data_IF_807892357255
#
_entry.id   IF_807892357255
#
_cell.length_a   1.000
_cell.length_b   1.000
_cell.length_c   1.000
_cell.angle_alpha   90.00
_cell.angle_beta   90.00
_cell.angle_gamma   90.00
#
_symmetry.space_group_name_H-M   'P 1'
#
loop_
_entity.id
_entity.type
_entity.pdbx_description
1 polymer ?
#
# COMPACT_ATOMS: atom_id res chain seq x y z
N UNK A 1 58.64 20.47 -8.82
CA UNK A 1 58.08 20.79 -7.85
C UNK A 1 56.63 20.70 -8.25
N UNK A 2 55.99 19.44 -7.04
CA UNK A 2 54.85 19.92 -6.52
C UNK A 2 54.03 19.81 -7.64
N UNK A 3 53.27 18.67 -7.90
CA UNK A 3 52.53 17.87 -8.50
C UNK A 3 51.54 17.34 -7.65
N UNK A 4 50.77 17.94 -6.55
CA UNK A 4 50.17 17.60 -5.36
C UNK A 4 49.14 18.80 -5.21
N UNK A 5 48.09 19.07 -5.68
CA UNK A 5 46.94 19.77 -5.60
C UNK A 5 45.48 19.29 -6.29
N UNK A 6 45.10 17.88 -6.37
CA UNK A 6 44.36 17.60 -6.98
C UNK A 6 43.41 15.93 -6.43
N UNK A 7 43.45 15.53 -5.07
CA UNK A 7 42.99 14.94 -4.69
C UNK A 7 41.87 15.15 -3.18
N UNK A 8 41.62 16.73 -3.13
CA UNK A 8 40.81 16.92 -1.94
C UNK A 8 38.92 16.95 -2.20
N UNK A 9 38.42 16.58 -3.32
CA UNK A 9 37.02 17.00 -3.32
C UNK A 9 36.56 15.34 -4.12
N UNK A 10 37.13 14.05 -3.67
CA UNK A 10 36.31 13.22 -3.98
C UNK A 10 35.74 12.29 -2.15
N UNK A 11 35.68 13.41 -1.42
CA UNK A 11 35.11 12.86 -0.33
C UNK A 11 33.73 13.01 -0.44
N UNK A 12 32.94 12.82 -0.56
CA UNK A 12 31.61 12.89 -0.63
C UNK A 12 31.18 12.23 0.81
N UNK A 13 30.30 13.32 1.68
CA UNK A 13 30.49 13.19 2.98
C UNK A 13 29.76 11.52 3.16
N UNK A 14 30.14 10.87 4.37
CA UNK A 14 29.56 9.40 4.47
C UNK A 14 27.65 9.94 5.00
N UNK A 15 27.80 11.00 4.82
CA UNK A 15 25.85 11.64 5.26
C UNK A 15 25.30 12.29 4.04
N UNK A 16 26.02 12.02 2.81
CA UNK A 16 25.04 12.19 1.39
C UNK A 16 24.15 11.13 1.40
N UNK A 17 22.95 11.52 2.20
CA UNK A 17 21.23 10.33 1.54
C UNK A 17 21.67 9.87 0.11
N UNK A 18 21.42 8.40 0.17
CA UNK A 18 21.59 8.18 -1.58
C UNK A 18 20.15 8.25 -1.83
N UNK A 19 19.38 9.44 -2.74
CA UNK A 19 18.03 9.69 -3.05
C UNK A 19 17.19 8.18 -3.60
N UNK A 20 18.39 7.56 -4.18
CA UNK A 20 17.66 6.74 -5.06
C UNK A 20 17.35 5.47 -3.92
N UNK A 21 18.45 5.27 -2.73
CA UNK A 21 18.43 4.03 -1.83
C UNK A 21 17.23 4.59 -0.90
N UNK A 22 17.00 5.40 -0.44
CA UNK A 22 15.97 6.48 0.20
C UNK A 22 14.34 6.24 -0.41
N UNK A 23 14.20 6.69 -1.48
CA UNK A 23 12.83 6.26 -2.27
C UNK A 23 12.73 5.13 -2.35
N UNK A 24 13.63 4.42 -2.58
CA UNK A 24 13.46 2.92 -3.28
C UNK A 24 12.80 2.10 -1.62
N UNK A 25 13.81 2.23 -0.52
CA UNK A 25 13.20 1.93 0.76
C UNK A 25 11.69 2.08 1.51
N UNK A 26 11.83 3.66 1.06
CA UNK A 26 10.31 4.32 1.51
C UNK A 26 9.19 3.56 0.37
N UNK A 27 9.40 3.63 -0.56
CA UNK A 27 8.81 2.84 -1.62
C UNK A 27 8.00 1.63 -1.02
N UNK A 28 9.23 0.64 -0.95
CA UNK A 28 8.91 -0.66 -0.23
C UNK A 28 8.46 -0.94 0.83
N UNK A 29 8.31 0.42 2.34
CA UNK A 29 7.96 -0.12 2.80
C UNK A 29 6.40 0.33 3.23
N UNK A 30 6.12 1.52 1.96
CA UNK A 30 4.83 1.92 1.90
C UNK A 30 4.19 0.63 1.50
N UNK A 31 4.96 0.28 0.35
CA UNK A 31 4.08 -1.48 -0.45
C UNK A 31 3.61 -1.88 0.15
N UNK A 32 4.18 -2.37 1.56
CA UNK A 32 4.39 -3.92 2.06
C UNK A 32 3.45 -3.90 3.40
N UNK A 33 2.93 -2.36 3.25
CA UNK A 33 1.96 -1.64 4.39
C UNK A 33 0.40 -1.92 3.72
N UNK A 34 0.62 -1.18 2.53
CA UNK A 34 -0.71 -1.80 1.57
C UNK A 34 -1.35 -2.90 1.35
N UNK A 35 -0.04 -3.75 0.82
CA UNK A 35 -0.29 -5.25 0.71
C UNK A 35 -0.33 -6.27 1.45
N UNK A 36 -0.35 -5.99 3.15
CA UNK A 36 -0.79 -6.80 3.91
C UNK A 36 -1.98 -6.30 4.31
N UNK A 37 -2.34 -4.97 4.40
CA UNK A 37 -3.31 -4.35 4.55
C UNK A 37 -4.87 -4.89 3.48
N UNK A 38 -4.57 -5.16 1.88
CA UNK A 38 -4.90 -5.24 0.94
C UNK A 38 -5.88 -7.28 1.70
N UNK A 39 -4.56 -7.87 2.24
CA UNK A 39 -4.42 -9.25 2.48
C UNK A 39 -5.32 -9.49 3.54
N UNK A 40 -5.39 -8.64 4.80
CA UNK A 40 -6.36 -8.93 5.68
C UNK A 40 -7.54 -8.48 5.34
N UNK A 41 -7.97 -7.22 4.68
CA UNK A 41 -9.25 -6.89 4.55
C UNK A 41 -10.04 -7.76 3.42
N UNK A 42 -9.07 -8.60 3.00
CA UNK A 42 -9.73 -9.88 1.95
C UNK A 42 -10.50 -10.66 2.75
N UNK A 43 -9.15 -11.24 3.73
CA UNK A 43 -9.66 -12.31 4.81
C UNK A 43 -10.61 -11.72 5.35
N UNK A 44 -10.94 -10.57 5.81
CA UNK A 44 -11.99 -10.13 6.84
C UNK A 44 -13.49 -10.42 6.20
N UNK A 45 -13.44 -9.62 4.80
CA UNK A 45 -14.63 -9.93 3.75
C UNK A 45 -15.35 -11.30 3.06
N UNK A 46 -13.99 -12.30 3.57
CA UNK A 46 -14.01 -13.52 2.25
C UNK A 46 -14.33 -12.72 0.62
N UNK A 47 -13.65 -11.73 0.57
CA UNK A 47 -13.66 -11.06 -0.98
C UNK A 47 -12.36 -12.25 -1.46
N UNK A 48 -12.80 -12.24 -2.69
CA UNK A 48 -12.54 -13.02 -3.89
C UNK A 48 -13.18 -14.66 -3.93
N UNK A 49 -14.10 -14.94 -2.89
CA UNK A 49 -14.36 -16.23 -2.80
C UNK A 49 -16.07 -15.76 -3.72
N UNK A 50 -16.25 -16.18 -4.64
CA UNK A 50 -17.58 -16.21 -5.16
C UNK A 50 -18.72 -17.13 -4.96
N UNK A 51 -18.60 -18.28 -3.90
CA UNK A 51 -19.69 -19.10 -3.16
C UNK A 51 -20.05 -17.98 -2.17
N UNK A 52 -19.25 -16.93 -1.55
CA UNK A 52 -19.88 -16.78 -0.23
C UNK A 52 -20.91 -15.56 -0.43
N UNK A 53 -21.63 -15.38 0.46
CA UNK A 53 -23.17 -14.53 0.08
C UNK A 53 -23.10 -12.97 1.27
N UNK A 54 -23.41 -12.42 0.98
CA UNK A 54 -23.48 -11.02 1.30
C UNK A 54 -23.72 -11.26 2.89
N UNK A 55 -24.49 -11.66 2.98
CA UNK A 55 -25.30 -12.22 4.57
C UNK A 55 -24.11 -13.09 5.37
N UNK A 56 -23.49 -13.93 4.63
CA UNK A 56 -22.55 -14.57 5.46
C UNK A 56 -21.41 -13.95 5.75
N UNK A 57 -21.02 -12.79 5.08
CA UNK A 57 -20.09 -12.00 5.29
C UNK A 57 -20.52 -11.18 6.37
N UNK A 58 -21.45 -10.31 6.51
CA UNK A 58 -22.67 -9.66 7.85
C UNK A 58 -22.36 -10.39 8.99
N UNK A 59 -22.90 -11.95 8.93
CA UNK A 59 -22.67 -12.70 10.33
C UNK A 59 -21.26 -12.83 10.61
N UNK A 60 -21.05 -13.16 9.56
CA UNK A 60 -19.27 -12.76 10.28
C UNK A 60 -18.38 -11.55 10.91
N UNK A 61 -19.22 -10.95 10.40
CA UNK A 61 -18.76 -9.13 11.07
C UNK A 61 -19.36 -9.08 12.24
N UNK A 62 -20.90 -9.76 12.53
CA UNK A 62 -21.27 -9.36 13.87
C UNK A 62 -19.96 -10.27 15.36
N UNK A 63 -20.31 -11.69 14.16
CA UNK A 63 -19.30 -12.68 15.29
C UNK A 63 -17.91 -12.00 15.54
N UNK A 64 -17.61 -11.55 15.09
CA UNK A 64 -16.00 -11.27 15.05
C UNK A 64 -16.16 -10.27 16.18
N UNK A 65 -16.50 -9.79 16.91
CA UNK A 65 -16.27 -9.03 18.07
C UNK A 65 -17.58 -8.98 18.89
N UNK A 66 -17.58 -9.81 20.11
CA UNK A 66 -18.69 -8.95 21.40
C UNK A 66 -19.33 -7.61 21.57
N UNK A 67 -18.67 -6.58 20.62
CA UNK A 67 -18.71 -5.27 21.54
C UNK A 67 -19.40 -4.11 19.91
N UNK A 68 -18.78 -4.53 19.04
CA UNK A 68 -19.12 -3.85 17.57
C UNK A 68 -20.06 -4.68 16.83
N UNK A 69 -21.14 -3.90 16.04
CA UNK A 69 -21.90 -4.72 15.33
C UNK A 69 -20.96 -4.79 14.07
N UNK A 70 -21.71 -5.87 13.11
CA UNK A 70 -21.17 -5.43 11.71
C UNK A 70 -21.37 -4.40 10.88
N UNK A 71 -22.24 -3.32 11.23
CA UNK A 71 -21.66 -1.87 10.53
C UNK A 71 -20.39 -1.28 11.09
N UNK A 72 -20.12 -1.35 12.54
CA UNK A 72 -18.81 -0.46 12.98
C UNK A 72 -17.99 -1.25 12.83
N UNK A 73 -18.13 -2.57 12.48
CA UNK A 73 -16.67 -3.73 11.87
C UNK A 73 -16.59 -2.94 9.92
N UNK A 74 -17.61 -2.68 9.16
CA UNK A 74 -17.77 -2.71 8.21
C UNK A 74 -17.28 -0.97 7.96
N UNK A 75 -17.45 -0.14 9.04
CA UNK A 75 -16.54 1.00 9.08
C UNK A 75 -15.48 0.98 9.09
N UNK A 76 -14.97 0.22 10.48
CA UNK A 76 -13.45 -0.39 10.45
C UNK A 76 -12.61 -0.23 9.42
N UNK A 77 -13.21 -1.79 8.25
CA UNK A 77 -13.03 -2.08 6.97
C UNK A 77 -12.47 -0.98 6.34
N UNK A 78 -13.82 -0.12 6.19
CA UNK A 78 -13.86 1.59 5.20
C UNK A 78 -12.38 2.54 5.79
N UNK A 79 -12.00 2.36 7.07
CA UNK A 79 -11.09 2.98 7.25
C UNK A 79 -9.71 2.50 7.13
N UNK A 80 -9.84 0.74 7.32
CA UNK A 80 -8.61 0.49 6.48
C UNK A 80 -8.00 0.24 5.22
N UNK A 81 -9.55 0.22 4.22
CA UNK A 81 -8.85 0.84 3.21
C UNK A 81 -8.07 2.44 2.90
N UNK A 82 -9.03 3.09 3.15
CA UNK A 82 -8.56 4.44 3.05
C UNK A 82 -7.25 4.77 3.19
N UNK A 83 -6.46 3.70 4.42
CA UNK A 83 -5.22 3.69 4.93
C UNK A 83 -4.25 3.48 3.87
N UNK A 84 -5.08 2.09 3.54
CA UNK A 84 -4.24 1.38 2.04
C UNK A 84 -4.03 2.04 1.26
N UNK A 85 -5.30 3.28 0.92
CA UNK A 85 -5.29 3.85 -0.78
C UNK A 85 -4.54 4.92 -0.14
N UNK A 86 -3.99 5.65 0.83
CA UNK A 86 -2.87 6.22 1.61
C UNK A 86 -1.49 5.91 1.45
N UNK A 87 -1.03 4.78 1.80
CA UNK A 87 0.10 3.71 1.45
C UNK A 87 0.36 3.68 0.12
N UNK A 88 -0.49 3.06 -0.48
CA UNK A 88 -0.23 3.10 -2.41
C UNK A 88 -0.01 4.40 -2.69
N UNK A 89 -0.37 5.18 -2.75
CA UNK A 89 0.35 6.75 -3.08
C UNK A 89 1.00 6.85 -2.73
N UNK A 90 1.51 6.82 -1.61
CA UNK A 90 2.96 6.86 -0.84
C UNK A 90 3.78 6.08 -1.71
N UNK A 91 3.22 4.76 -2.25
CA UNK A 91 4.18 3.84 -2.28
C UNK A 91 4.68 4.27 -3.63
N UNK A 92 3.55 4.91 -4.67
CA UNK A 92 3.58 4.99 -6.35
C UNK A 92 4.58 6.43 -6.36
N UNK A 93 4.55 7.30 -5.32
CA UNK A 93 5.02 8.89 -5.66
C UNK A 93 6.90 8.32 -5.22
N UNK A 94 7.03 7.65 -3.98
CA UNK A 94 8.39 6.95 -3.84
C UNK A 94 9.19 6.25 -4.90
N UNK A 95 8.14 5.49 -5.70
CA UNK A 95 8.93 4.27 -6.55
C UNK A 95 9.18 5.63 -8.08
N UNK A 96 8.16 6.92 -8.12
CA UNK A 96 8.80 7.29 -9.29
C UNK A 96 9.66 7.66 -8.90
N UNK A 97 9.77 8.86 -7.90
CA UNK A 97 10.94 9.67 -7.62
C UNK A 97 12.76 8.54 -7.38
N UNK A 98 12.31 7.32 -7.25
CA UNK A 98 13.47 6.12 -7.25
C UNK A 98 13.37 5.91 -8.77
N UNK A 99 12.55 5.55 -9.79
CA UNK A 99 13.04 5.64 -11.02
C UNK A 99 14.11 6.50 -11.14
N UNK A 100 13.70 7.90 -11.31
CA UNK A 100 14.20 9.08 -11.72
C UNK A 100 15.68 9.28 -11.53
N UNK A 101 15.83 8.82 -9.91
CA UNK A 101 17.23 9.12 -8.94
C UNK A 101 18.24 7.81 -9.36
N UNK A 102 17.61 7.04 -9.67
CA UNK A 102 18.23 5.27 -9.48
C UNK A 102 18.76 5.00 -11.01
N UNK A 103 19.97 4.76 -11.27
CA UNK A 103 20.47 4.43 -12.75
C UNK A 103 20.89 3.11 -12.83
N UNK A 104 20.47 2.54 -14.09
CA UNK A 104 20.83 0.95 -14.29
C UNK A 104 19.69 0.29 -13.82
N UNK A 105 19.94 -1.22 -13.21
CA UNK A 105 19.10 -1.82 -12.73
C UNK A 105 18.32 -1.53 -11.51
N UNK A 106 18.38 -0.59 -10.84
CA UNK A 106 17.62 0.16 -9.50
C UNK A 106 16.63 0.87 -10.20
N UNK A 107 16.86 1.63 -11.46
CA UNK A 107 15.58 2.32 -12.49
C UNK A 107 14.85 0.79 -12.46
N UNK A 108 15.04 -0.19 -13.13
CA UNK A 108 14.05 -1.05 -13.96
C UNK A 108 13.25 -1.48 -12.29
N UNK A 109 14.07 -1.81 -11.61
CA UNK A 109 13.21 -2.89 -10.18
C UNK A 109 12.11 -1.11 -9.72
N UNK A 110 12.55 -0.10 -9.87
CA UNK A 110 11.79 0.61 -9.75
C UNK A 110 10.35 1.18 -10.52
N UNK A 111 10.28 0.64 -11.64
CA UNK A 111 9.66 0.92 -12.61
C UNK A 111 8.43 -0.59 -12.69
N UNK A 112 9.61 -1.39 -12.30
CA UNK A 112 8.61 -3.14 -12.07
C UNK A 112 7.64 -3.13 -11.06
N UNK A 113 8.39 -2.20 -9.96
CA UNK A 113 6.95 -2.11 -8.85
C UNK A 113 5.71 -0.78 -8.91
N UNK A 114 6.30 0.09 -9.77
CA UNK A 114 4.70 0.82 -10.26
C UNK A 114 4.05 0.09 -10.98
N UNK A 115 4.51 -0.85 -11.84
CA UNK A 115 3.89 -1.82 -12.74
C UNK A 115 2.79 -2.53 -11.82
N UNK A 116 3.81 -3.19 -10.76
CA UNK A 116 2.92 -3.74 -8.91
C UNK A 116 1.90 -3.64 -8.73
N UNK A 117 2.48 -2.02 -8.58
CA UNK A 117 1.29 -1.17 -7.67
C UNK A 117 0.00 -1.06 -8.48
N UNK A 118 -0.23 -1.73 -9.91
CA UNK A 118 -1.57 -1.67 -10.36
C UNK A 118 -2.13 -2.36 -10.15
N UNK A 119 -2.02 -3.91 -10.06
CA UNK A 119 -2.82 -4.74 -9.35
C UNK A 119 -3.18 -4.73 -7.65
N UNK A 120 -2.37 -4.15 -7.01
CA UNK A 120 -2.94 -3.69 -5.82
C UNK A 120 -4.00 -2.61 -5.75
N UNK A 121 -3.80 -1.86 -6.56
CA UNK A 121 -4.73 -0.58 -6.88
C UNK A 121 -5.96 -1.34 -7.53
N UNK A 122 -5.93 -1.91 -8.30
CA UNK A 122 -7.51 -2.75 -8.67
C UNK A 122 -8.04 -3.09 -7.42
N UNK A 123 -7.10 -4.34 -7.00
CA UNK A 123 -7.57 -5.44 -5.25
C UNK A 123 -8.26 -4.08 -4.72
N UNK A 124 -7.53 -3.16 -4.51
CA UNK A 124 -8.25 -1.75 -3.67
C UNK A 124 -9.45 -1.32 -3.57
N UNK A 125 -9.38 -0.69 -5.26
CA UNK A 125 -10.93 -0.74 -5.83
C UNK A 125 -11.97 -1.49 -5.57
N UNK A 126 -11.96 -2.51 -5.80
CA UNK A 126 -13.03 -3.71 -6.03
C UNK A 126 -13.38 -4.16 -4.17
N UNK A 127 -12.39 -4.27 -3.44
CA UNK A 127 -12.85 -4.18 -1.85
C UNK A 127 -13.67 -2.88 -1.59
N UNK A 128 -13.32 -1.15 -1.98
CA UNK A 128 -13.69 -0.40 -1.97
C UNK A 128 -15.23 -0.14 -2.22
N UNK A 129 -15.44 -0.71 -3.80
CA UNK A 129 -17.17 -0.88 -4.59
C UNK A 129 -17.29 -1.83 -3.99
N UNK A 130 -17.19 -2.86 -2.90
CA UNK A 130 -17.27 -4.06 -2.65
C UNK A 130 -18.06 -3.97 -1.05
N UNK A 131 -17.45 -2.90 -0.29
CA UNK A 131 -17.55 -2.39 1.08
C UNK A 131 -18.47 -1.99 0.82
N UNK A 132 -18.92 -0.62 -0.10
CA UNK A 132 -20.18 0.11 -0.63
C UNK A 132 -21.20 -0.80 -1.01
N UNK A 133 -21.16 -1.72 -1.17
CA UNK A 133 -22.37 -2.67 -1.26
C UNK A 133 -23.14 -2.89 -0.57
N UNK A 134 -22.52 -2.86 0.68
CA UNK A 134 -23.25 -3.08 2.26
C UNK A 134 -23.69 -1.77 2.67
N UNK A 135 -24.03 -0.57 2.54
CA UNK A 135 -24.05 0.90 2.61
C UNK A 135 -25.90 0.79 3.30
N UNK A 136 -26.74 0.42 1.69
CA UNK A 136 -28.29 0.07 2.58
C UNK A 136 -28.28 -0.57 3.47
N UNK A 137 -28.22 -1.75 3.79
CA UNK A 137 -28.01 -2.67 4.78
C UNK A 137 -27.41 -1.66 6.26
N UNK A 138 -26.60 -0.69 6.20
CA UNK A 138 -26.54 -0.27 7.49
C UNK A 138 -27.08 0.95 7.87
N UNK A 139 -27.84 1.77 6.49
CA UNK A 139 -28.36 2.97 6.53
C UNK A 139 -29.96 2.61 7.17
N UNK A 140 -30.67 1.62 6.70
CA UNK A 140 -31.90 0.52 7.02
C UNK A 140 -32.01 0.43 8.22
N UNK A 141 -31.61 0.48 9.10
CA UNK A 141 -30.86 -0.10 10.41
C UNK A 141 -31.24 1.11 11.90
#
# INVERSE_FOLDING_TARGET
MRLVALLLFLAAPAWARDPCADHFRAGLAAYRQADSGIAETQTALYAGLGWVTRAAVFARLEDRSPRTSACQELDHERDALARIGTALTAARQQFVLAAAFCPGENRRRAQANLDALGDSDTAWRDLTEYLLSFRDRCDSG
#
